data_IF_663725728698
#
_entry.id   IF_663725728698
#
_cell.length_a   1.000
_cell.length_b   1.000
_cell.length_c   1.000
_cell.angle_alpha   90.00
_cell.angle_beta   90.00
_cell.angle_gamma   90.00
#
_symmetry.space_group_name_H-M   'P 1'
#
loop_
_entity.id
_entity.type
_entity.pdbx_description
1 polymer ?
#
# COMPACT_ATOMS: atom_id res chain seq x y z
N UNK A 1 10.87 -15.35 -0.52
CA UNK A 1 9.89 -13.99 0.30
C UNK A 1 9.36 -13.16 -0.90
N UNK A 2 7.62 -12.99 -0.70
CA UNK A 2 7.28 -11.82 -1.49
C UNK A 2 6.90 -10.83 -1.22
N UNK A 3 6.88 -9.84 -1.54
CA UNK A 3 7.33 -8.25 -1.65
C UNK A 3 5.82 -7.69 -2.36
N UNK A 4 5.01 -7.01 -1.66
CA UNK A 4 3.76 -6.58 -2.37
C UNK A 4 3.55 -5.16 -2.37
N UNK A 5 2.99 -4.39 -2.90
CA UNK A 5 3.15 -2.46 -2.85
C UNK A 5 2.43 -2.11 -2.83
N UNK A 6 1.46 -1.34 -1.73
CA UNK A 6 0.67 -0.55 -2.19
C UNK A 6 0.73 1.02 -2.36
N UNK A 7 0.40 1.39 -3.39
CA UNK A 7 0.77 3.19 -3.64
C UNK A 7 -1.09 3.85 -3.05
N UNK A 8 -0.79 5.01 -2.75
CA UNK A 8 -2.20 5.83 -2.78
C UNK A 8 -2.12 7.05 -3.66
N UNK A 9 -2.44 6.52 -4.81
CA UNK A 9 -2.54 7.36 -6.07
C UNK A 9 -1.67 7.79 -6.43
N UNK A 10 -1.26 6.81 -7.64
CA UNK A 10 0.03 7.21 -8.39
C UNK A 10 -0.67 8.10 -9.36
N UNK A 11 -0.67 9.28 -10.00
CA UNK A 11 -0.71 10.17 -11.17
C UNK A 11 0.24 9.15 -12.37
N UNK A 12 -0.16 9.00 -13.62
CA UNK A 12 0.58 8.69 -14.45
C UNK A 12 1.86 9.56 -14.87
N UNK A 13 1.76 10.34 -14.13
CA UNK A 13 3.23 11.12 -14.43
C UNK A 13 3.95 11.38 -13.66
N UNK A 14 3.24 10.51 -12.17
CA UNK A 14 4.56 10.09 -11.22
C UNK A 14 5.99 9.43 -11.77
N UNK A 15 7.12 9.89 -11.95
CA UNK A 15 8.09 9.30 -12.11
C UNK A 15 8.55 8.06 -11.45
N UNK A 16 7.96 8.09 -9.51
CA UNK A 16 8.24 6.70 -8.72
C UNK A 16 7.60 5.87 -9.43
N UNK A 17 6.70 5.52 -9.97
CA UNK A 17 5.57 4.55 -10.17
C UNK A 17 5.71 3.39 -11.43
N UNK A 18 6.62 3.90 -12.40
CA UNK A 18 7.08 3.73 -13.31
C UNK A 18 8.75 2.54 -12.76
N UNK A 19 8.90 3.43 -12.02
CA UNK A 19 10.29 2.99 -11.16
C UNK A 19 10.26 1.42 -10.25
N UNK A 20 8.94 1.74 -9.90
CA UNK A 20 8.56 0.48 -8.74
C UNK A 20 8.14 -0.85 -9.47
N UNK A 21 7.65 -0.10 -10.67
CA UNK A 21 6.81 -1.67 -11.67
C UNK A 21 7.82 -1.95 -12.49
N UNK A 22 8.81 -1.59 -12.53
CA UNK A 22 10.37 -2.61 -13.65
C UNK A 22 11.10 -2.35 -12.99
N UNK A 23 11.25 -2.65 -11.45
CA UNK A 23 12.49 -3.63 -10.81
C UNK A 23 11.56 -4.93 -10.99
N UNK A 24 12.61 -5.73 -10.63
CA UNK A 24 12.88 -7.51 -10.88
C UNK A 24 11.89 -7.91 -9.61
N UNK A 25 11.35 -6.79 -8.88
CA UNK A 25 11.08 -7.58 -6.96
C UNK A 25 9.09 -7.73 -7.67
N UNK A 26 8.43 -6.70 -8.26
CA UNK A 26 7.45 -6.10 -8.34
C UNK A 26 7.05 -5.89 -9.88
N UNK A 27 5.89 -6.94 -10.53
CA UNK A 27 5.46 -7.04 -11.34
C UNK A 27 3.95 -6.91 -11.57
N UNK A 28 3.29 -6.04 -12.02
CA UNK A 28 2.28 -5.68 -12.59
C UNK A 28 1.24 -7.53 -13.00
N UNK A 29 1.86 -7.98 -13.45
CA UNK A 29 1.82 -9.31 -14.09
C UNK A 29 1.84 -10.32 -12.93
N UNK A 30 2.32 -10.12 -11.93
CA UNK A 30 2.69 -11.00 -10.51
C UNK A 30 1.71 -10.80 -9.51
N UNK A 31 0.63 -9.49 -9.69
CA UNK A 31 -0.31 -8.92 -9.10
C UNK A 31 -0.24 -8.54 -7.53
N UNK A 32 1.55 -8.39 -7.46
CA UNK A 32 1.98 -7.35 -6.26
C UNK A 32 2.06 -6.19 -6.08
N UNK A 33 1.37 -5.30 -7.11
CA UNK A 33 0.98 -4.27 -6.84
C UNK A 33 -0.20 -4.27 -7.18
N UNK A 34 -0.65 -2.92 -6.36
CA UNK A 34 -2.07 -2.42 -5.85
C UNK A 34 -2.16 -0.93 -6.19
N UNK A 35 -2.35 0.05 -6.99
CA UNK A 35 -2.90 1.40 -6.95
C UNK A 35 -3.93 1.34 -6.61
N UNK A 36 -4.42 2.37 -5.46
CA UNK A 36 -5.58 2.56 -4.68
C UNK A 36 -6.00 4.27 -5.32
N UNK A 37 -6.32 4.32 -6.51
CA UNK A 37 -6.45 5.51 -6.80
C UNK A 37 -8.27 6.12 -5.82
N UNK A 38 -7.75 7.02 -5.05
CA UNK A 38 -8.58 7.69 -4.40
C UNK A 38 -8.47 8.88 -3.90
N UNK A 39 -9.27 10.39 -3.28
CA UNK A 39 -9.04 10.82 -2.09
C UNK A 39 -8.20 10.54 -1.20
N UNK A 40 -7.44 11.28 -0.51
CA UNK A 40 -6.66 11.23 0.58
C UNK A 40 -6.91 9.30 1.42
N UNK A 41 -5.84 9.15 1.12
CA UNK A 41 -5.72 7.59 2.20
C UNK A 41 -6.25 7.46 3.36
N UNK A 42 -6.19 9.24 3.87
CA UNK A 42 -6.78 9.34 5.59
C UNK A 42 -7.79 9.53 5.85
N UNK A 43 -9.02 9.64 4.78
CA UNK A 43 -10.61 9.33 5.10
C UNK A 43 -10.87 7.84 4.80
N UNK A 44 -12.01 8.01 5.05
CA UNK A 44 -12.82 6.68 5.81
C UNK A 44 -12.77 5.84 4.37
N UNK A 45 -13.38 6.34 3.26
CA UNK A 45 -13.09 5.71 2.22
C UNK A 45 -12.09 5.35 1.63
N UNK A 46 -10.65 5.68 2.07
CA UNK A 46 -9.58 5.49 1.47
C UNK A 46 -9.09 4.31 2.09
N UNK A 47 -9.26 4.17 3.82
CA UNK A 47 -9.56 3.19 4.65
C UNK A 47 -10.12 1.88 4.09
N UNK A 48 -11.18 1.81 3.60
CA UNK A 48 -11.93 0.82 3.43
C UNK A 48 -11.57 0.42 1.90
N UNK A 49 -10.64 1.14 1.07
CA UNK A 49 -10.06 0.58 -0.27
C UNK A 49 -8.36 0.06 0.07
N UNK A 50 -8.15 0.55 1.26
CA UNK A 50 -6.69 0.08 1.70
C UNK A 50 -6.95 -1.61 2.52
N UNK A 51 -7.86 -1.44 3.11
CA UNK A 51 -8.88 -3.10 3.55
C UNK A 51 -9.01 -4.12 2.94
N UNK A 52 -9.59 -3.49 0.99
CA UNK A 52 -9.87 -4.41 0.18
C UNK A 52 -8.88 -4.99 -0.54
N UNK A 53 -7.55 -3.69 -0.56
CA UNK A 53 -6.51 -3.99 -1.04
C UNK A 53 -5.62 -5.54 -0.39
N UNK A 54 -5.82 -5.10 1.04
CA UNK A 54 -4.60 -5.75 1.99
C UNK A 54 -5.45 -7.64 1.86
N UNK A 55 -6.78 -7.37 1.55
CA UNK A 55 -7.81 -8.59 1.29
C UNK A 55 -7.62 -9.30 0.05
N UNK A 56 -7.28 -8.66 -0.66
CA UNK A 56 -6.82 -9.07 -1.90
C UNK A 56 -5.64 -9.98 -1.98
N UNK A 57 -4.58 -8.57 -1.53
CA UNK A 57 -3.25 -9.24 -1.00
C UNK A 57 -3.28 -10.47 -0.73
N UNK A 58 -3.30 -10.66 0.61
CA UNK A 58 -3.44 -11.80 1.55
C UNK A 58 -3.32 -12.81 1.32
N UNK A 59 -4.71 -13.19 0.39
CA UNK A 59 -5.72 -14.27 -0.35
C UNK A 59 -4.78 -14.48 -1.58
N UNK A 60 -4.25 -14.02 -2.27
CA UNK A 60 -3.87 -14.48 -3.93
C UNK A 60 -2.14 -14.85 -3.02
N UNK A 61 -1.25 -14.02 -2.40
CA UNK A 61 0.11 -14.38 -1.79
C UNK A 61 0.11 -15.08 -0.21
N UNK A 62 -0.50 -15.10 0.45
CA UNK A 62 -0.74 -15.96 2.19
C UNK A 62 -0.43 -15.10 2.65
N UNK A 63 -0.13 -15.70 4.17
CA UNK A 63 0.97 -14.49 5.42
C UNK A 63 2.10 -14.45 5.33
N UNK A 64 2.99 -14.33 4.16
CA UNK A 64 4.37 -14.64 3.93
C UNK A 64 4.36 -13.55 2.99
N UNK A 65 4.17 -12.16 2.96
CA UNK A 65 4.19 -11.14 2.11
C UNK A 65 4.70 -9.43 3.08
N UNK A 66 5.51 -8.83 2.51
CA UNK A 66 5.88 -7.63 3.04
C UNK A 66 5.26 -6.70 2.24
N UNK A 67 4.59 -5.73 2.92
CA UNK A 67 3.67 -4.80 2.63
C UNK A 67 4.00 -3.60 2.54
N UNK A 68 5.01 -2.96 1.47
CA UNK A 68 5.09 -1.66 1.40
C UNK A 68 4.20 -0.31 1.42
N UNK A 69 3.53 0.47 2.14
CA UNK A 69 2.00 1.54 1.71
C UNK A 69 2.83 2.29 1.93
N UNK A 70 2.80 3.30 0.29
CA UNK A 70 3.26 4.50 0.23
C UNK A 70 2.19 5.76 -0.16
N UNK A 71 2.51 6.67 0.67
CA UNK A 71 1.39 7.65 0.87
C UNK A 71 1.63 9.24 -0.14
N UNK A 72 1.23 9.80 -0.54
CA UNK A 72 1.03 10.98 -0.61
C UNK A 72 1.94 11.93 0.47
N UNK A 73 2.57 13.24 0.06
CA UNK A 73 3.33 14.06 1.02
C UNK A 73 2.20 14.53 2.03
N UNK A 74 0.73 15.00 1.04
CA UNK A 74 -0.43 15.69 1.90
C UNK A 74 -1.15 14.45 3.08
N UNK A 75 -0.68 13.20 3.09
CA UNK A 75 -1.59 12.32 3.77
C UNK A 75 -1.44 12.43 5.26
N UNK A 76 -2.72 12.14 5.88
CA UNK A 76 -2.38 12.46 7.36
C UNK A 76 -1.77 11.38 7.86
N UNK A 77 -0.92 10.80 8.49
CA UNK A 77 -0.15 9.27 8.59
C UNK A 77 -1.11 8.49 9.84
N UNK A 78 -1.64 9.31 10.51
CA UNK A 78 -2.04 8.61 11.40
C UNK A 78 -3.91 7.92 11.82
N UNK A 79 -4.31 8.31 10.63
CA UNK A 79 -5.66 7.13 10.24
C UNK A 79 -5.04 5.70 9.63
N UNK A 80 -4.44 5.62 8.57
CA UNK A 80 -3.63 4.77 8.25
C UNK A 80 -2.73 3.48 9.46
N UNK A 81 -1.90 4.41 10.61
CA UNK A 81 -1.52 4.06 11.06
C UNK A 81 -2.42 3.47 12.16
N UNK A 82 -3.42 3.69 12.16
CA UNK A 82 -3.99 3.54 13.64
C UNK A 82 -4.85 1.88 13.70
N UNK A 83 -5.51 2.38 11.67
CA UNK A 83 -6.08 1.21 11.59
C UNK A 83 -5.43 -0.12 10.87
N UNK A 84 -3.81 0.09 10.56
CA UNK A 84 -2.84 -0.81 10.76
C UNK A 84 -2.74 -1.79 12.06
N UNK A 85 -2.62 -1.07 12.74
CA UNK A 85 -1.89 -1.35 14.38
C UNK A 85 -2.96 -2.28 14.79
N UNK A 86 -4.17 -2.30 14.12
CA UNK A 86 -5.57 -2.88 15.00
C UNK A 86 -5.78 -3.99 13.80
N UNK A 87 -5.44 -4.19 12.90
CA UNK A 87 -5.56 -5.21 11.97
C UNK A 87 -5.28 -6.62 12.21
N UNK A 88 -6.34 -7.36 12.44
CA UNK A 88 -5.86 -8.97 12.74
C UNK A 88 -5.22 -9.36 11.76
N UNK A 89 -4.44 -9.25 10.74
CA UNK A 89 -4.02 -10.26 9.70
C UNK A 89 -2.69 -9.53 9.38
N UNK A 90 -2.21 -8.26 10.11
CA UNK A 90 -1.15 -7.72 9.51
C UNK A 90 -0.52 -7.12 10.44
N UNK A 91 0.50 -7.03 10.57
CA UNK A 91 1.51 -6.24 11.57
C UNK A 91 1.98 -4.79 11.12
N UNK A 92 1.67 -4.00 11.42
CA UNK A 92 2.91 -2.40 11.18
C UNK A 92 4.09 -2.75 12.05
N UNK A 93 5.45 -3.00 10.77
CA UNK A 93 6.45 -3.19 11.19
C UNK A 93 7.44 -1.83 11.68
N UNK A 94 7.26 -1.12 10.42
CA UNK A 94 8.04 0.59 10.56
C UNK A 94 7.07 1.71 9.50
N UNK A 95 6.63 3.00 10.23
CA UNK A 95 6.23 3.69 9.88
C UNK A 95 7.69 4.99 9.54
N UNK A 96 7.68 5.54 8.00
CA UNK A 96 8.90 6.75 8.08
C UNK A 96 7.45 7.95 7.41
N UNK A 97 8.08 9.11 8.04
CA UNK A 97 7.45 10.58 7.73
C UNK A 97 8.90 10.94 7.47
N UNK A 98 8.83 12.06 6.75
CA UNK A 98 9.44 13.33 6.64
C UNK A 98 9.03 14.66 7.53
N UNK A 99 9.60 14.65 8.87
CA UNK A 99 9.06 15.91 9.69
C UNK A 99 9.67 17.45 8.73
#
# INVERSE_FOLDING_TARGET
MAVSVIVNDMSELDVDGVLIANTEIVDAASNNFVSISADSISSRSGIQKLDSALKNLLEKNGLRIFILLETSGSSHPLPPVRYLREHPRVSLKAFFCRL
#
